data_IF_385438170631
#
_entry.id   IF_385438170631
#
_cell.length_a   1.000
_cell.length_b   1.000
_cell.length_c   1.000
_cell.angle_alpha   90.00
_cell.angle_beta   90.00
_cell.angle_gamma   90.00
#
_symmetry.space_group_name_H-M   'P 1'
#
loop_
_entity.id
_entity.type
_entity.pdbx_description
1 polymer ?
#
# COMPACT_ATOMS: atom_id res chain seq x y z
N UNK A 1 -30.85 25.40 43.22
CA UNK A 1 -29.94 23.85 43.16
C UNK A 1 -28.75 24.53 41.51
N UNK A 2 -27.45 25.93 42.07
CA UNK A 2 -27.23 25.63 41.19
C UNK A 2 -25.81 25.89 41.87
N UNK A 3 -25.44 25.75 42.75
CA UNK A 3 -24.04 26.07 43.49
C UNK A 3 -23.19 24.77 43.35
N UNK A 4 -23.89 23.42 43.13
CA UNK A 4 -23.55 22.00 43.20
C UNK A 4 -22.69 21.71 41.59
N UNK A 5 -24.00 22.47 40.81
CA UNK A 5 -22.59 22.19 39.47
C UNK A 5 -21.70 22.58 39.52
N UNK A 6 -20.86 24.29 39.73
CA UNK A 6 -20.16 24.69 40.00
C UNK A 6 -18.82 23.74 40.48
N UNK A 7 -18.62 23.27 41.86
CA UNK A 7 -18.04 22.85 42.20
C UNK A 7 -17.44 21.63 41.68
N UNK A 8 -18.63 20.84 40.61
CA UNK A 8 -18.72 19.28 39.97
C UNK A 8 -17.71 19.96 38.62
N UNK A 9 -18.01 21.10 38.16
CA UNK A 9 -17.04 21.74 36.93
C UNK A 9 -15.50 22.09 37.50
N UNK A 10 -15.21 22.40 38.60
CA UNK A 10 -14.24 22.89 38.97
C UNK A 10 -13.12 21.78 39.50
N UNK A 11 -13.88 20.50 39.86
CA UNK A 11 -13.31 19.38 40.34
C UNK A 11 -12.55 18.34 38.88
N UNK A 12 -14.01 18.30 37.96
CA UNK A 12 -13.60 18.23 36.84
C UNK A 12 -12.27 18.43 35.90
N UNK A 13 -11.85 19.99 36.13
CA UNK A 13 -10.98 20.67 35.59
C UNK A 13 -9.76 20.17 35.80
N UNK A 14 -9.87 20.38 37.18
CA UNK A 14 -8.03 19.95 38.00
C UNK A 14 -8.17 19.20 37.32
N UNK A 15 -9.35 17.85 37.55
CA UNK A 15 -8.31 16.98 37.42
C UNK A 15 -8.01 16.38 35.70
N UNK A 16 -8.13 17.46 34.50
CA UNK A 16 -8.08 17.33 33.40
C UNK A 16 -6.87 17.90 33.31
N UNK A 17 -6.38 19.34 34.14
CA UNK A 17 -5.03 19.97 34.36
C UNK A 17 -3.94 18.89 34.73
N UNK A 18 -4.00 17.93 35.59
CA UNK A 18 -2.95 16.92 36.47
C UNK A 18 -2.80 15.97 35.21
N UNK A 19 -4.13 15.41 34.53
CA UNK A 19 -3.94 14.41 33.41
C UNK A 19 -2.99 15.30 32.27
N UNK A 20 -3.20 16.40 31.91
CA UNK A 20 -2.19 16.87 30.68
C UNK A 20 -0.88 17.04 31.18
N UNK A 21 -0.45 17.66 32.24
CA UNK A 21 0.40 17.42 33.09
C UNK A 21 1.41 16.10 33.32
N UNK A 22 0.61 15.37 33.53
CA UNK A 22 0.98 14.04 32.97
C UNK A 22 1.62 13.34 31.73
N UNK A 23 0.40 14.07 30.30
CA UNK A 23 0.47 13.52 29.19
C UNK A 23 2.25 14.68 28.79
N UNK A 24 2.36 15.73 28.92
CA UNK A 24 3.47 16.22 29.10
C UNK A 24 4.89 15.75 29.24
N UNK A 25 4.83 14.98 30.57
CA UNK A 25 5.79 14.73 31.27
C UNK A 25 6.33 13.19 30.37
N UNK A 26 5.17 12.41 30.05
CA UNK A 26 5.45 11.37 29.19
C UNK A 26 6.02 11.76 27.38
N UNK A 27 5.32 12.89 26.75
CA UNK A 27 6.03 13.25 25.55
C UNK A 27 7.09 13.68 25.69
N UNK A 28 7.94 14.48 26.84
CA UNK A 28 9.32 14.74 27.00
C UNK A 28 9.99 13.33 27.39
N UNK A 29 9.36 12.50 27.69
CA UNK A 29 10.58 11.14 28.36
C UNK A 29 10.69 10.48 26.98
N UNK A 30 9.51 10.47 26.52
CA UNK A 30 9.16 9.91 24.87
C UNK A 30 10.46 10.60 23.77
N UNK A 31 10.51 12.24 23.86
CA UNK A 31 11.73 12.86 23.28
C UNK A 31 12.47 12.59 23.14
N UNK A 32 12.99 12.67 24.52
CA UNK A 32 14.42 12.18 25.05
C UNK A 32 14.96 11.04 24.78
N UNK A 33 14.06 10.28 24.28
CA UNK A 33 14.75 8.36 23.90
C UNK A 33 14.74 8.92 23.07
N UNK A 34 13.97 9.36 22.16
CA UNK A 34 14.22 9.81 20.74
C UNK A 34 15.44 10.47 20.29
N UNK A 35 16.07 11.40 21.38
CA UNK A 35 17.25 11.76 21.23
C UNK A 35 18.56 11.28 21.25
N UNK A 36 18.21 9.98 22.98
CA UNK A 36 19.06 9.30 23.07
C UNK A 36 19.48 8.26 21.92
N UNK A 37 18.18 8.02 21.26
CA UNK A 37 18.78 6.41 20.34
C UNK A 37 18.90 7.59 19.00
N UNK A 38 19.57 8.39 18.94
CA UNK A 38 20.15 9.35 17.95
C UNK A 38 22.03 9.89 18.41
N UNK A 39 22.01 8.88 18.75
CA UNK A 39 24.13 9.16 19.12
C UNK A 39 24.29 8.67 17.56
N UNK A 40 25.35 10.14 17.13
CA UNK A 40 26.28 9.74 15.93
C UNK A 40 27.03 8.60 16.40
N UNK A 41 27.12 7.62 15.26
CA UNK A 41 28.37 6.90 14.34
C UNK A 41 27.97 7.23 12.63
N UNK A 42 28.45 7.84 11.82
CA UNK A 42 28.49 7.46 10.33
C UNK A 42 29.92 6.54 10.52
N UNK A 43 29.42 5.26 10.56
CA UNK A 43 30.43 4.51 9.95
C UNK A 43 29.97 3.68 8.77
N UNK A 44 30.21 3.71 7.69
CA UNK A 44 29.87 2.55 6.38
C UNK A 44 29.36 1.34 6.80
N UNK A 45 27.62 1.57 7.10
CA UNK A 45 27.24 0.61 6.98
C UNK A 45 25.84 0.15 5.79
N UNK A 46 26.26 -0.77 5.18
CA UNK A 46 24.84 -0.70 4.29
C UNK A 46 23.67 -0.79 4.80
N UNK A 47 22.67 0.27 4.37
CA UNK A 47 21.59 0.67 5.53
C UNK A 47 21.20 -0.82 5.80
N UNK A 48 21.03 -1.19 7.08
CA UNK A 48 20.51 -2.31 7.70
C UNK A 48 18.91 -1.90 7.21
N UNK A 49 18.71 -2.59 6.89
CA UNK A 49 16.75 -2.75 6.55
C UNK A 49 16.26 -3.00 7.79
N UNK A 50 16.03 -2.04 8.43
CA UNK A 50 15.00 -2.24 9.73
C UNK A 50 13.94 -2.60 9.31
N UNK A 51 13.51 -3.87 8.77
CA UNK A 51 12.37 -4.87 8.59
C UNK A 51 11.93 -4.45 9.98
N UNK A 52 10.64 -3.11 10.28
CA UNK A 52 10.00 -3.09 11.09
C UNK A 52 9.17 -4.65 11.40
N UNK A 53 9.32 -5.51 12.04
CA UNK A 53 8.55 -6.46 12.64
C UNK A 53 7.15 -6.38 12.97
N UNK A 54 6.18 -5.38 11.30
CA UNK A 54 4.88 -5.25 11.76
C UNK A 54 4.48 -6.86 11.90
N UNK A 55 4.33 -7.33 13.14
CA UNK A 55 3.74 -8.62 13.19
C UNK A 55 2.50 -8.73 12.58
N UNK A 56 2.47 -8.83 11.15
CA UNK A 56 1.38 -9.64 10.62
C UNK A 56 2.16 -10.59 9.73
N UNK A 57 1.78 -11.97 10.46
CA UNK A 57 2.01 -13.17 9.95
C UNK A 57 0.40 -12.76 9.04
N UNK A 58 0.62 -12.81 7.79
CA UNK A 58 -0.64 -13.12 7.23
C UNK A 58 -0.88 -14.50 7.44
N UNK A 59 -1.61 -14.76 8.44
CA UNK A 59 -2.19 -16.33 8.74
C UNK A 59 -2.97 -16.59 7.77
N UNK A 60 -2.96 -17.21 6.26
CA UNK A 60 -4.10 -18.03 5.96
C UNK A 60 -4.64 -19.05 6.60
N UNK A 61 -6.11 -18.66 7.04
CA UNK A 61 -6.68 -19.47 7.81
C UNK A 61 -6.72 -21.00 7.25
N UNK A 62 -6.56 -22.12 7.89
CA UNK A 62 -6.16 -23.33 6.56
C UNK A 62 -7.68 -23.67 6.63
N UNK A 63 -8.99 -23.14 7.46
CA UNK A 63 -10.13 -23.86 7.01
C UNK A 63 -10.47 -22.93 5.66
N UNK A 64 -10.24 -21.39 5.25
CA UNK A 64 -10.55 -20.93 4.17
C UNK A 64 -9.35 -21.13 3.05
N UNK A 65 -8.82 -22.20 3.14
CA UNK A 65 -7.56 -22.47 2.14
C UNK A 65 -8.83 -23.45 0.70
N UNK A 66 -9.74 -23.77 1.39
CA UNK A 66 -10.68 -24.69 1.17
C UNK A 66 -12.02 -23.88 0.20
N UNK A 67 -11.61 -22.40 0.81
CA UNK A 67 -12.53 -21.35 -0.16
C UNK A 67 -11.90 -21.09 -1.34
N UNK A 68 -10.25 -21.20 -1.45
CA UNK A 68 -9.64 -20.69 -2.50
C UNK A 68 -10.17 -22.31 -3.44
N UNK A 69 -11.23 -21.75 -3.97
CA UNK A 69 -11.60 -23.14 -5.29
C UNK A 69 -10.87 -22.51 -6.36
N UNK A 70 -9.92 -23.40 -7.06
CA UNK A 70 -9.29 -23.38 -7.98
C UNK A 70 -10.42 -22.51 -9.02
N UNK A 71 -10.30 -21.39 -9.29
CA UNK A 71 -11.27 -20.11 -10.28
C UNK A 71 -10.29 -20.91 -11.60
N UNK A 72 -11.25 -20.30 -12.57
CA UNK A 72 -11.16 -20.23 -13.91
C UNK A 72 -9.49 -19.73 -13.98
N UNK A 73 -8.94 -19.80 -15.00
CA UNK A 73 -7.72 -19.62 -15.42
C UNK A 73 -7.50 -17.60 -15.01
N UNK A 74 -8.65 -17.50 -15.45
CA UNK A 74 -8.49 -15.87 -15.03
C UNK A 74 -8.58 -15.52 -13.85
N UNK A 75 -8.39 -16.19 -12.25
CA UNK A 75 -8.59 -16.02 -11.14
C UNK A 75 -6.96 -15.76 -10.38
N UNK A 76 -5.82 -15.60 -11.29
CA UNK A 76 -4.61 -15.88 -10.78
C UNK A 76 -4.31 -14.33 -10.55
N UNK A 77 -4.17 -13.67 -9.42
CA UNK A 77 -3.67 -12.51 -8.84
C UNK A 77 -2.39 -12.66 -8.81
N UNK A 78 -1.74 -12.10 -9.97
CA UNK A 78 0.30 -12.56 -9.49
C UNK A 78 1.14 -10.95 -9.24
N UNK A 79 0.36 -9.89 -9.13
CA UNK A 79 1.57 -9.15 -8.95
C UNK A 79 0.44 -8.08 -8.07
N UNK A 80 1.30 -7.97 -6.61
CA UNK A 80 0.46 -6.00 -6.34
C UNK A 80 1.53 -5.75 -5.62
N UNK A 81 0.88 -4.27 -5.42
CA UNK A 81 1.84 -3.50 -4.59
C UNK A 81 0.38 -2.22 -3.66
N UNK A 82 1.21 -1.76 -3.16
CA UNK A 82 0.15 -0.81 -2.30
C UNK A 82 1.30 0.47 -1.73
N UNK A 83 0.02 1.77 -2.07
CA UNK A 83 0.92 3.39 -2.20
C UNK A 83 1.15 3.86 -0.75
N UNK A 84 0.07 3.50 0.25
CA UNK A 84 -0.47 3.73 1.62
C UNK A 84 -1.41 3.68 1.65
N UNK A 85 -2.07 4.07 0.72
CA UNK A 85 -4.04 4.37 0.70
C UNK A 85 -4.73 3.06 0.05
N UNK A 86 -4.29 2.82 -1.41
CA UNK A 86 -4.80 1.88 -2.06
C UNK A 86 -3.96 0.71 -2.77
N UNK A 87 -4.25 -0.42 -2.73
CA UNK A 87 -4.07 -1.60 -3.28
C UNK A 87 -4.19 -1.57 -4.65
N UNK A 88 -2.97 -1.87 -5.58
CA UNK A 88 -3.08 -2.48 -6.93
C UNK A 88 -3.27 -3.24 -7.36
N UNK A 89 -3.70 -4.23 -8.15
CA UNK A 89 -3.82 -6.20 -7.93
C UNK A 89 -3.67 -5.81 -9.25
N UNK A 90 -2.68 -6.67 -9.95
CA UNK A 90 -3.38 -7.52 -11.40
C UNK A 90 -4.37 -8.77 -11.62
N UNK A 91 -5.07 -8.04 -11.89
CA UNK A 91 -5.90 -9.20 -12.38
C UNK A 91 -6.59 -9.70 -13.68
N UNK A 92 -6.96 -10.84 -13.79
CA UNK A 92 -8.27 -10.90 -15.52
C UNK A 92 -9.05 -9.78 -15.21
N UNK A 93 -9.69 -9.84 -16.39
CA UNK A 93 -10.59 -8.46 -16.12
C UNK A 93 -11.96 -9.42 -17.22
N UNK A 94 -13.25 -8.85 -16.73
CA UNK A 94 -14.15 -9.77 -17.02
C UNK A 94 -14.40 -9.68 -19.00
N UNK A 95 -13.92 -10.61 -19.51
CA UNK A 95 -13.84 -10.82 -20.82
C UNK A 95 -14.73 -10.07 -21.75
N UNK A 96 -16.27 -10.44 -21.32
CA UNK A 96 -17.62 -9.56 -21.80
C UNK A 96 -17.03 -8.11 -22.65
N UNK A 97 -16.66 -7.34 -22.09
CA UNK A 97 -16.32 -6.25 -22.03
C UNK A 97 -15.07 -5.61 -22.77
N UNK A 98 -14.00 -6.74 -22.40
CA UNK A 98 -12.65 -6.20 -22.49
C UNK A 98 -12.11 -7.65 -23.71
N UNK A 99 -12.12 -7.86 -24.67
CA UNK A 99 -11.87 -9.00 -25.25
C UNK A 99 -10.80 -8.57 -26.30
N UNK A 100 -9.83 -7.20 -25.74
CA UNK A 100 -8.46 -7.11 -26.56
C UNK A 100 -7.85 -6.70 -25.33
N UNK A 101 -8.55 -6.33 -24.33
CA UNK A 101 -8.06 -6.60 -22.43
C UNK A 101 -8.10 -7.14 -21.85
N UNK A 102 -8.05 -8.69 -22.19
CA UNK A 102 -8.44 -9.67 -20.46
C UNK A 102 -7.96 -9.06 -19.61
N UNK A 103 -6.86 -8.99 -19.22
CA UNK A 103 -5.90 -8.42 -17.80
C UNK A 103 -5.96 -6.82 -17.78
N UNK A 104 -5.29 -6.43 -16.56
CA UNK A 104 -5.76 -5.06 -16.18
C UNK A 104 -5.52 -5.40 -14.71
N UNK A 105 -5.20 -3.87 -14.29
CA UNK A 105 -5.24 -3.40 -12.72
C UNK A 105 -6.25 -3.18 -12.32
N UNK A 106 -6.85 -3.72 -10.88
CA UNK A 106 -7.95 -3.20 -10.16
C UNK A 106 -7.47 -2.62 -8.92
N UNK A 107 -8.25 -1.90 -8.42
CA UNK A 107 -7.93 -0.91 -7.43
C UNK A 107 -8.95 -1.50 -6.37
N UNK A 108 -8.11 -1.57 -4.70
CA UNK A 108 -8.69 -1.73 -4.00
C UNK A 108 -8.56 -0.96 -2.64
N UNK A 109 -9.34 -0.79 -1.69
CA UNK A 109 -9.26 -0.66 -0.58
C UNK A 109 -9.69 -1.85 0.14
N UNK A 110 -8.55 -1.53 1.37
CA UNK A 110 -8.79 -2.77 2.29
C UNK A 110 -7.90 -2.17 3.67
N UNK A 111 -8.90 -2.25 4.61
CA UNK A 111 -8.75 -1.80 6.18
C UNK A 111 -9.47 -2.61 7.10
N UNK A 112 -9.60 -2.56 8.37
CA UNK A 112 -9.94 -3.25 9.27
C UNK A 112 -11.80 -3.68 8.95
N UNK A 113 -12.32 -2.44 8.74
CA UNK A 113 -14.06 -1.88 8.51
C UNK A 113 -14.63 -2.56 7.03
N UNK A 114 -13.38 -2.43 6.17
CA UNK A 114 -13.78 -2.52 4.44
C UNK A 114 -13.23 -3.37 3.76
N UNK A 115 -13.79 -4.10 3.13
CA UNK A 115 -12.85 -4.67 1.89
C UNK A 115 -14.02 -4.17 0.62
N UNK A 116 -13.19 -3.15 -0.40
CA UNK A 116 -14.08 -2.01 -1.15
C UNK A 116 -13.01 -2.67 -2.43
N UNK A 117 -14.42 -3.44 -4.08
CA UNK A 117 -13.23 -3.58 -4.62
C UNK A 117 -13.88 -2.33 -5.73
N UNK A 118 -12.46 -1.92 -6.34
CA UNK A 118 -12.80 -0.28 -6.70
C UNK A 118 -12.73 -0.65 -8.51
N UNK A 119 -12.13 0.32 -9.44
CA UNK A 119 -12.52 0.18 -10.89
C UNK A 119 -11.24 -1.07 -11.26
N UNK A 120 -11.38 -1.57 -12.34
CA UNK A 120 -10.53 -2.20 -13.13
C UNK A 120 -9.86 -1.07 -14.47
N UNK A 121 -8.90 -1.57 -14.61
CA UNK A 121 -7.91 -0.64 -15.91
C UNK A 121 -7.81 -1.86 -16.39
N UNK A 122 -8.31 -2.41 -17.78
CA UNK A 122 -8.04 -3.42 -18.65
C UNK A 122 -6.88 -2.93 -19.34
N UNK A 123 -5.75 -2.95 -19.00
CA UNK A 123 -4.45 -2.41 -19.99
C UNK A 123 -3.69 -3.66 -20.54
N UNK A 124 -3.97 -4.55 -20.39
CA UNK A 124 -2.89 -5.70 -20.78
C UNK A 124 -3.86 -6.89 -21.48
N UNK A 125 -2.98 -7.20 -22.40
CA UNK A 125 -3.65 -8.61 -23.55
C UNK A 125 -3.06 -9.39 -22.76
N UNK A 126 -1.99 -9.73 -22.08
CA UNK A 126 -1.68 -10.75 -21.34
C UNK A 126 -1.87 -10.58 -19.90
N UNK A 127 -1.16 -11.70 -19.27
CA UNK A 127 -1.27 -11.86 -17.25
C UNK A 127 -0.07 -10.72 -16.70
N UNK A 128 -0.33 -9.67 -16.16
CA UNK A 128 0.09 -8.56 -15.45
C UNK A 128 1.06 -9.85 -14.57
N UNK A 129 2.25 -9.20 -14.42
CA UNK A 129 3.55 -9.95 -13.77
C UNK A 129 4.44 -8.39 -13.19
N UNK A 130 4.13 -7.66 -13.53
CA UNK A 130 4.61 -6.30 -12.73
C UNK A 130 3.30 -5.09 -12.22
N UNK A 131 3.22 -4.73 -11.23
CA UNK A 131 2.14 -3.66 -10.71
C UNK A 131 3.00 -2.84 -9.89
N UNK A 132 3.64 -1.55 -10.11
CA UNK A 132 3.85 -0.80 -9.31
C UNK A 132 3.56 0.76 -8.93
N UNK A 133 3.36 1.19 -7.74
CA UNK A 133 3.19 2.73 -7.66
C UNK A 133 4.49 3.53 -7.39
N UNK A 134 4.08 4.52 -8.36
CA UNK A 134 5.52 5.62 -8.61
C UNK A 134 5.16 6.06 -7.12
N UNK A 135 6.67 6.01 -6.22
CA UNK A 135 6.69 6.67 -5.17
C UNK A 135 6.27 8.02 -4.86
N UNK A 136 6.29 8.68 -6.58
CA UNK A 136 6.40 10.41 -6.11
C UNK A 136 5.20 11.09 -6.44
N UNK A 137 3.93 10.17 -7.22
CA UNK A 137 2.67 10.32 -7.46
C UNK A 137 1.45 9.13 -7.45
N UNK A 138 0.83 9.06 -6.45
CA UNK A 138 0.09 8.12 -5.39
C UNK A 138 -0.81 7.36 -6.94
N UNK A 139 -1.42 8.33 -8.09
CA UNK A 139 -1.78 7.96 -9.07
C UNK A 139 -1.48 7.08 -10.14
N UNK A 140 -0.02 7.45 -10.26
CA UNK A 140 0.67 6.97 -11.04
C UNK A 140 1.14 5.65 -11.11
N UNK A 141 0.67 4.52 -11.98
CA UNK A 141 1.33 3.15 -11.85
C UNK A 141 2.02 2.84 -13.27
N UNK A 142 3.46 2.14 -12.53
CA UNK A 142 3.46 0.68 -13.62
C UNK A 142 2.95 -0.65 -13.76
N UNK A 143 2.83 -0.96 -14.80
CA UNK A 143 2.21 -2.22 -15.13
C UNK A 143 3.19 -2.70 -16.32
N UNK A 144 3.72 -4.43 -15.80
CA UNK A 144 3.62 -4.84 -17.49
C UNK A 144 3.81 -6.34 -17.52
N UNK A 145 3.64 -7.31 -18.12
CA UNK A 145 3.15 -8.84 -18.16
C UNK A 145 3.88 -9.42 -19.54
N UNK A 146 3.14 -10.57 -19.56
CA UNK A 146 3.09 -11.38 -20.85
C UNK A 146 2.84 -10.82 -21.90
N UNK A 147 2.30 -9.88 -21.99
CA UNK A 147 1.72 -9.31 -23.18
C UNK A 147 3.05 -8.32 -23.88
N UNK A 148 4.87 -8.42 -23.13
CA UNK A 148 5.65 -7.74 -23.57
C UNK A 148 5.33 -6.21 -23.67
N UNK A 149 4.70 -5.47 -23.06
CA UNK A 149 4.35 -4.56 -22.66
C UNK A 149 4.64 -3.69 -21.03
N UNK A 150 5.39 -2.78 -21.65
CA UNK A 150 5.32 -1.79 -20.23
C UNK A 150 4.50 -1.03 -20.73
N UNK A 151 3.86 -0.22 -19.38
CA UNK A 151 2.75 0.83 -19.43
C UNK A 151 2.89 1.62 -17.90
N UNK A 152 3.18 2.48 -18.38
CA UNK A 152 2.19 3.75 -17.19
C UNK A 152 1.24 4.41 -17.34
N UNK A 153 0.54 4.01 -16.72
CA UNK A 153 -0.97 4.59 -16.63
C UNK A 153 -0.94 5.22 -14.98
N UNK A 154 -1.96 6.66 -15.36
CA UNK A 154 -2.70 7.28 -14.24
C UNK A 154 -4.16 7.40 -14.38
N UNK A 155 -4.66 6.33 -12.73
CA UNK A 155 -6.09 6.44 -13.43
C UNK A 155 -7.08 5.72 -14.12
N UNK A 156 -5.91 4.48 -14.80
CA UNK A 156 -6.30 3.95 -15.79
C UNK A 156 -6.19 4.11 -17.32
N UNK A 157 -5.83 5.93 -16.90
CA UNK A 157 -5.32 6.83 -18.84
C UNK A 157 -3.83 5.88 -18.76
N UNK A 158 -3.40 5.91 -19.80
CA UNK A 158 -2.01 5.43 -20.48
C UNK A 158 -1.33 6.35 -20.54
N UNK A 159 -0.37 6.92 -20.07
CA UNK A 159 0.47 7.67 -20.49
C UNK A 159 1.74 7.70 -20.56
N UNK A 160 2.27 6.39 -20.53
CA UNK A 160 3.34 5.87 -21.83
C UNK A 160 3.33 4.25 -21.58
N UNK A 161 3.46 4.05 -23.14
CA UNK A 161 3.54 2.51 -23.11
C UNK A 161 4.99 2.19 -24.07
N UNK A 162 5.50 0.64 -23.54
CA UNK A 162 6.72 0.32 -24.47
C UNK A 162 6.91 -1.01 -24.86
N UNK A 163 6.80 -1.38 -25.90
CA UNK A 163 6.89 -2.74 -26.41
C UNK A 163 8.36 -3.18 -25.78
N UNK A 164 8.38 -4.27 -25.41
CA UNK A 164 9.93 -5.00 -25.63
C UNK A 164 10.82 -5.31 -26.20
N UNK A 165 11.88 -5.04 -25.96
CA UNK A 165 13.23 -5.72 -26.89
C UNK A 165 12.74 -7.12 -26.95
N UNK A 166 13.08 -7.79 -28.48
CA UNK A 166 12.68 -9.18 -28.60
C UNK A 166 11.61 -10.00 -28.31
N UNK A 167 10.77 -8.98 -28.28
CA UNK A 167 9.40 -9.48 -27.45
C UNK A 167 9.33 -10.28 -26.31
N UNK A 168 10.19 -10.41 -25.45
CA UNK A 168 9.98 -10.76 -24.08
C UNK A 168 9.52 -10.59 -23.50
N UNK A 169 8.75 -11.47 -22.49
CA UNK A 169 7.78 -11.01 -21.17
C UNK A 169 8.53 -9.76 -20.07
N UNK A 170 7.31 -8.69 -19.79
CA UNK A 170 8.00 -7.93 -18.50
C UNK A 170 7.44 -8.75 -17.54
N UNK A 171 8.67 -9.47 -16.53
CA UNK A 171 8.31 -10.34 -15.29
C UNK A 171 8.91 -9.65 -14.09
N UNK A 172 9.83 -8.04 -14.41
CA UNK A 172 9.78 -7.45 -12.84
C UNK A 172 10.07 -5.88 -13.54
N UNK A 173 9.87 -5.07 -12.34
CA UNK A 173 9.85 -3.45 -12.79
C UNK A 173 9.78 -3.07 -11.77
N UNK A 174 10.49 -1.42 -11.83
CA UNK A 174 10.40 -0.77 -10.12
C UNK A 174 10.80 0.67 -11.20
N UNK A 175 10.24 2.12 -10.04
CA UNK A 175 10.55 2.89 -10.39
C UNK A 175 11.93 3.18 -9.88
N UNK A 176 12.92 4.14 -10.29
CA UNK A 176 13.89 4.72 -10.23
C UNK A 176 13.77 5.48 -8.40
N UNK A 177 15.30 5.89 -8.12
CA UNK A 177 14.98 7.26 -6.84
C UNK A 177 14.92 7.98 -8.15
N UNK A 178 14.52 8.86 -7.18
CA UNK A 178 14.83 10.44 -8.20
C UNK A 178 15.87 11.32 -8.37
N UNK A 179 17.10 10.98 -7.57
CA UNK A 179 18.16 11.22 -7.92
C UNK A 179 19.04 10.67 -8.67
N UNK A 180 18.44 9.46 -9.34
CA UNK A 180 19.40 8.68 -10.38
C UNK A 180 18.88 8.56 -12.24
N UNK A 181 19.57 9.33 -12.78
CA UNK A 181 19.14 9.43 -14.36
C UNK A 181 20.01 8.68 -14.72
#
# INVERSE_FOLDING_TARGET
>A
MLRNSNAALHIKVSGLEVELARKDREIVDLKRRLQDGKSHDIISATPQLVVQSRGGRMFMNPERKESLTNGSSNADARAMDFNGEFWAIGVACSQVRNIFSPYGIRILTINRQEFKLRECYPLHSGRSRVVVFSPYESSLLLSGGEDKRAIVSMNGAIRRQWKMPHEKPVWTGCWTSANKV
#
